data_IF_460121647574
#
_entry.id   IF_460121647574
#
_cell.length_a   1.000
_cell.length_b   1.000
_cell.length_c   1.000
_cell.angle_alpha   90.00
_cell.angle_beta   90.00
_cell.angle_gamma   90.00
#
_symmetry.space_group_name_H-M   'P 1'
#
loop_
_entity.id
_entity.type
_entity.pdbx_description
1 polymer ?
#
# COMPACT_ATOMS: atom_id res chain seq x y z
N UNK A 1 11.40 -10.80 2.32
CA UNK A 1 12.22 -11.46 0.99
C UNK A 1 13.14 -11.19 0.85
N UNK A 2 14.38 -12.32 0.84
CA UNK A 2 15.43 -12.71 0.61
C UNK A 2 15.57 -12.35 -1.18
N UNK A 3 16.21 -11.42 -1.73
CA UNK A 3 16.53 -11.07 -3.04
C UNK A 3 18.15 -10.46 -2.94
N UNK A 4 18.74 -10.95 -3.80
CA UNK A 4 20.23 -10.43 -3.87
C UNK A 4 20.22 -9.26 -4.40
N UNK A 5 20.87 -8.30 -3.95
CA UNK A 5 21.15 -6.94 -3.33
C UNK A 5 21.69 -6.73 -4.57
N UNK A 6 23.10 -7.25 -4.34
CA UNK A 6 24.10 -7.42 -5.56
C UNK A 6 23.49 -7.24 -7.07
N UNK A 7 22.37 -8.34 -7.60
CA UNK A 7 22.20 -8.59 -8.66
C UNK A 7 20.92 -7.29 -9.21
N UNK A 8 20.31 -7.02 -7.99
CA UNK A 8 19.50 -6.16 -7.98
C UNK A 8 19.94 -4.40 -7.98
N UNK A 9 20.94 -4.13 -7.16
CA UNK A 9 21.61 -2.75 -8.15
C UNK A 9 22.40 -2.74 -9.20
N UNK A 10 23.02 -3.92 -9.89
CA UNK A 10 23.36 -4.26 -11.30
C UNK A 10 22.48 -4.06 -12.49
N UNK A 11 21.17 -4.75 -12.12
CA UNK A 11 20.43 -4.60 -13.08
C UNK A 11 19.57 -3.29 -13.19
N UNK A 12 19.15 -2.57 -12.14
CA UNK A 12 18.39 -1.98 -12.15
C UNK A 12 19.22 -0.46 -10.99
N UNK A 13 20.49 0.29 -11.22
CA UNK A 13 20.79 0.96 -10.41
C UNK A 13 20.23 2.19 -9.92
N UNK A 14 19.46 2.79 -10.53
CA UNK A 14 18.44 4.35 -10.28
C UNK A 14 17.49 3.59 -9.14
N UNK A 15 17.10 2.49 -9.50
CA UNK A 15 15.51 1.83 -8.89
C UNK A 15 16.19 1.67 -7.37
N UNK A 16 17.36 1.16 -7.47
CA UNK A 16 18.03 0.67 -5.85
C UNK A 16 18.55 1.81 -5.46
N UNK A 17 19.13 3.45 -5.89
CA UNK A 17 19.00 4.64 -5.24
C UNK A 17 17.91 5.02 -5.09
N UNK A 18 16.78 4.93 -5.53
CA UNK A 18 15.29 5.76 -5.04
C UNK A 18 15.13 4.56 -3.38
N UNK A 19 15.35 3.29 -3.33
CA UNK A 19 15.07 2.42 -3.03
C UNK A 19 15.59 2.84 -1.42
N UNK A 20 17.19 2.99 -1.71
CA UNK A 20 17.90 3.33 -0.46
C UNK A 20 18.11 4.88 -0.11
N UNK A 21 17.41 5.99 -0.83
CA UNK A 21 17.06 7.27 -0.40
C UNK A 21 15.87 7.15 0.70
N UNK A 22 14.99 6.33 0.76
CA UNK A 22 13.73 6.58 1.02
C UNK A 22 12.87 7.49 0.66
N UNK A 23 13.04 8.42 0.07
CA UNK A 23 12.64 9.83 -0.67
C UNK A 23 11.13 9.27 -1.13
N UNK A 24 11.05 8.05 -1.90
CA UNK A 24 9.97 8.31 -2.42
C UNK A 24 9.15 6.60 -2.07
N UNK A 25 8.81 6.63 -0.76
CA UNK A 25 8.59 5.59 -0.01
C UNK A 25 6.86 5.48 0.33
N UNK A 26 6.25 4.90 -0.16
CA UNK A 26 4.83 4.86 -0.01
C UNK A 26 4.78 3.83 1.48
N UNK A 27 3.95 4.18 2.10
CA UNK A 27 3.89 3.35 3.28
C UNK A 27 2.72 2.42 3.02
N UNK A 28 2.50 0.98 3.07
CA UNK A 28 1.67 -0.04 3.31
C UNK A 28 1.15 -0.13 4.67
N UNK A 29 0.25 0.83 5.05
CA UNK A 29 -0.42 0.96 6.53
C UNK A 29 -0.71 -0.34 6.73
N UNK A 30 -2.03 -1.30 5.82
CA UNK A 30 -1.93 -2.66 6.67
C UNK A 30 -2.39 -3.18 5.14
N UNK A 31 -2.14 -4.56 5.38
CA UNK A 31 -2.54 -5.86 4.58
C UNK A 31 -3.55 -6.72 5.01
N UNK A 32 -4.43 -6.42 3.84
CA UNK A 32 -5.57 -7.76 3.82
C UNK A 32 -5.73 -9.22 4.07
N UNK A 33 -4.82 -9.75 4.80
CA UNK A 33 -4.93 -11.10 4.61
C UNK A 33 -5.95 -11.85 5.01
N UNK A 34 -7.13 -11.49 5.21
CA UNK A 34 -8.28 -12.00 5.55
C UNK A 34 -9.58 -11.24 4.44
N UNK A 35 -10.36 -11.41 4.05
CA UNK A 35 -11.51 -11.13 3.12
C UNK A 35 -12.40 -10.46 3.87
N UNK A 36 -12.80 -12.02 5.12
CA UNK A 36 -13.86 -11.37 5.74
C UNK A 36 -13.50 -10.61 7.45
N UNK A 37 -12.40 -10.63 7.36
CA UNK A 37 -12.13 -9.99 8.65
C UNK A 37 -11.80 -8.24 8.21
N UNK A 38 -11.43 -8.30 6.74
CA UNK A 38 -11.53 -6.61 5.97
C UNK A 38 -12.47 -5.87 6.47
N UNK A 39 -13.74 -6.56 5.36
CA UNK A 39 -14.71 -6.39 5.75
C UNK A 39 -15.75 -5.96 6.76
N UNK A 40 -15.33 -6.73 7.88
CA UNK A 40 -15.96 -6.76 9.74
C UNK A 40 -15.19 -5.36 10.05
N UNK A 41 -14.20 -5.13 9.94
CA UNK A 41 -12.92 -4.05 10.01
C UNK A 41 -13.85 -2.72 9.99
N UNK A 42 -14.11 -2.42 8.28
CA UNK A 42 -14.43 -1.78 7.51
C UNK A 42 -16.00 -1.57 7.63
N UNK A 43 -16.70 -2.61 7.82
CA UNK A 43 -18.40 -2.22 8.75
C UNK A 43 -18.52 -1.34 9.41
N UNK A 44 -17.64 -1.07 10.68
CA UNK A 44 -17.93 -0.57 11.44
C UNK A 44 -18.05 1.40 11.26
N UNK A 45 -16.83 1.55 10.56
CA UNK A 45 -16.21 2.86 10.41
C UNK A 45 -17.16 3.56 9.69
N UNK A 46 -18.24 3.30 8.78
CA UNK A 46 -18.96 3.94 8.36
C UNK A 46 -20.70 3.54 8.41
N UNK A 47 -20.51 3.30 10.00
CA UNK A 47 -21.85 3.58 10.35
C UNK A 47 -22.21 4.82 10.62
N UNK A 48 -22.84 5.38 10.40
CA UNK A 48 -23.52 6.93 10.03
C UNK A 48 -22.66 7.79 9.23
N UNK A 49 -22.05 7.44 8.03
CA UNK A 49 -20.47 7.68 6.95
C UNK A 49 -21.92 8.43 5.76
N UNK A 50 -21.87 9.40 5.35
CA UNK A 50 -22.53 9.57 3.93
C UNK A 50 -21.33 10.13 2.99
N UNK A 51 -20.75 9.34 2.03
CA UNK A 51 -19.84 9.38 1.41
C UNK A 51 -20.17 10.73 0.54
N UNK A 52 -19.34 11.54 0.30
CA UNK A 52 -19.45 12.47 -0.84
C UNK A 52 -19.31 11.72 -2.15
N UNK A 53 -18.61 12.47 -3.82
CA UNK A 53 -18.94 12.11 -5.30
C UNK A 53 -17.04 11.78 -4.71
N UNK A 54 -15.95 12.65 -4.11
CA UNK A 54 -14.86 12.49 -3.93
C UNK A 54 -14.63 10.65 -3.31
N UNK A 55 -15.43 10.30 -2.36
CA UNK A 55 -15.41 9.06 -1.86
C UNK A 55 -15.87 8.45 -2.62
N UNK A 56 -16.40 8.38 -3.69
CA UNK A 56 -16.98 7.01 -4.53
C UNK A 56 -15.57 7.25 -5.76
N UNK A 57 -15.30 8.25 -5.61
CA UNK A 57 -13.80 8.16 -6.98
C UNK A 57 -12.74 7.22 -6.38
N UNK A 58 -12.68 7.41 -4.98
CA UNK A 58 -11.42 6.41 -4.08
C UNK A 58 -11.77 4.94 -4.04
N UNK A 59 -13.22 4.83 -3.80
CA UNK A 59 -13.41 3.69 -3.68
C UNK A 59 -13.22 2.37 -5.50
N UNK A 60 -13.05 2.80 -6.00
CA UNK A 60 -12.44 2.08 -7.78
C UNK A 60 -11.51 2.06 -7.56
#
# INVERSE_FOLDING_TARGET
>A
MEFDKKLFRKMFPNLAKELESGENKVEINSVRTNVKAGEKAVSNRFIHYMPDVIDFIRRC
#
